data_IF_156549019440
#
_entry.id   IF_156549019440
#
_cell.length_a   1.000
_cell.length_b   1.000
_cell.length_c   1.000
_cell.angle_alpha   90.00
_cell.angle_beta   90.00
_cell.angle_gamma   90.00
#
_symmetry.space_group_name_H-M   'P 1'
#
loop_
_entity.id
_entity.type
_entity.pdbx_description
1 polymer ?
#
# COMPACT_ATOMS: atom_id res chain seq x y z
N UNK A 1 2.36 -25.60 16.42
CA UNK A 1 4.18 -26.08 15.77
C UNK A 1 3.97 -24.86 15.06
N UNK A 2 5.40 -24.02 14.69
CA UNK A 2 5.53 -22.75 14.35
C UNK A 2 6.06 -22.39 13.13
N UNK A 3 4.76 -22.05 12.18
CA UNK A 3 4.54 -21.88 10.73
C UNK A 3 5.81 -20.04 10.56
N UNK A 4 7.03 -21.09 10.61
CA UNK A 4 8.02 -19.77 9.83
C UNK A 4 7.07 -18.95 8.78
N UNK A 5 6.94 -17.64 9.17
CA UNK A 5 6.24 -16.58 8.27
C UNK A 5 7.82 -16.85 7.00
N UNK A 6 7.32 -16.88 5.83
CA UNK A 6 8.51 -16.95 4.69
C UNK A 6 8.87 -15.25 4.31
N UNK A 7 9.51 -14.71 4.83
CA UNK A 7 9.73 -13.22 4.93
C UNK A 7 10.54 -13.44 3.81
N UNK A 8 10.60 -12.55 2.78
CA UNK A 8 11.11 -12.12 1.64
C UNK A 8 11.22 -10.99 1.42
N UNK A 9 12.60 -10.87 1.53
CA UNK A 9 13.28 -9.70 1.15
C UNK A 9 13.40 -8.87 -0.39
N UNK A 10 12.85 -7.89 -0.59
CA UNK A 10 13.38 -7.39 -1.99
C UNK A 10 13.16 -5.91 -1.53
N UNK A 11 14.17 -5.57 -3.22
CA UNK A 11 14.16 -3.88 -3.18
C UNK A 11 13.24 -3.25 -3.96
N UNK A 12 12.96 -2.00 -3.68
CA UNK A 12 11.80 -1.16 -4.21
C UNK A 12 12.77 -0.95 -5.62
N UNK A 13 11.45 -0.80 -6.21
CA UNK A 13 11.79 -0.79 -7.89
C UNK A 13 11.71 1.00 -8.16
N UNK A 14 12.42 1.21 -9.13
CA UNK A 14 12.58 2.56 -9.79
C UNK A 14 12.58 2.30 -11.57
N UNK A 15 12.09 3.34 -12.36
CA UNK A 15 11.82 3.57 -13.60
C UNK A 15 13.04 3.14 -14.39
N UNK A 16 12.67 2.19 -15.58
CA UNK A 16 13.66 1.19 -15.88
C UNK A 16 14.37 -0.27 -14.95
N UNK A 17 14.04 -0.25 -13.30
CA UNK A 17 14.76 -1.42 -12.66
C UNK A 17 13.35 -1.53 -11.82
N UNK A 18 12.14 -1.60 -12.35
CA UNK A 18 11.19 -2.52 -11.27
C UNK A 18 11.25 -3.86 -11.46
N UNK A 19 11.04 -4.07 -9.71
CA UNK A 19 11.30 -5.33 -9.35
C UNK A 19 10.49 -6.01 -10.19
N UNK A 20 10.45 -7.53 -10.50
CA UNK A 20 9.50 -8.33 -11.29
C UNK A 20 8.69 -9.35 -10.43
N UNK A 21 9.45 -9.32 -9.41
CA UNK A 21 8.77 -10.08 -8.12
C UNK A 21 7.63 -9.40 -7.43
N UNK A 22 8.00 -7.98 -7.15
CA UNK A 22 7.00 -6.83 -6.88
C UNK A 22 5.94 -6.43 -7.40
N UNK A 23 5.78 -6.74 -9.31
CA UNK A 23 5.40 -6.72 -9.98
C UNK A 23 4.42 -7.76 -10.74
N UNK A 24 5.02 -8.79 -10.53
CA UNK A 24 4.05 -9.97 -10.83
C UNK A 24 3.23 -10.58 -9.87
N UNK A 25 3.52 -12.15 -9.70
CA UNK A 25 2.10 -12.79 -8.97
C UNK A 25 2.65 -12.82 -7.58
N UNK A 26 2.32 -12.33 -6.60
CA UNK A 26 3.32 -12.38 -5.31
C UNK A 26 2.67 -13.97 -4.83
N UNK A 27 3.57 -14.27 -3.83
CA UNK A 27 3.36 -15.71 -3.20
C UNK A 27 2.14 -15.61 -2.12
N UNK A 28 1.50 -16.62 -2.21
CA UNK A 28 0.21 -16.60 -1.08
C UNK A 28 1.28 -17.03 0.08
N UNK A 29 0.70 -16.18 1.28
CA UNK A 29 0.69 -15.93 2.61
C UNK A 29 1.95 -15.60 3.33
N UNK A 30 2.55 -14.52 2.47
CA UNK A 30 4.11 -14.38 2.25
C UNK A 30 3.76 -12.70 3.14
N UNK A 31 5.08 -12.71 3.40
CA UNK A 31 5.86 -11.83 4.28
C UNK A 31 6.92 -10.84 3.23
N UNK A 32 6.83 -9.27 2.67
CA UNK A 32 7.73 -9.10 2.24
C UNK A 32 8.20 -7.68 2.65
N UNK A 33 9.39 -8.05 3.24
CA UNK A 33 10.52 -6.64 3.91
C UNK A 33 11.11 -5.79 2.18
N UNK A 34 10.59 -4.80 1.96
CA UNK A 34 11.13 -3.65 0.99
C UNK A 34 12.59 -3.07 1.30
N UNK A 35 13.46 -2.78 0.72
CA UNK A 35 14.15 -2.26 1.22
C UNK A 35 14.14 -0.70 1.79
N UNK A 36 12.97 0.26 1.25
CA UNK A 36 12.75 1.28 2.23
C UNK A 36 11.76 0.91 3.37
N UNK A 37 11.41 -0.44 4.21
CA UNK A 37 11.47 -0.47 5.34
C UNK A 37 10.09 -0.89 5.52
N UNK A 38 9.06 -0.75 4.42
CA UNK A 38 7.66 -1.23 4.27
C UNK A 38 7.59 -2.66 4.30
N UNK A 39 6.54 -3.32 5.22
CA UNK A 39 6.34 -4.19 5.30
C UNK A 39 5.09 -5.18 4.55
N UNK A 40 5.13 -5.71 3.82
CA UNK A 40 3.49 -6.16 2.92
C UNK A 40 3.25 -7.68 3.28
N UNK A 41 2.02 -7.87 4.16
CA UNK A 41 1.37 -9.40 4.00
C UNK A 41 0.72 -9.98 2.43
N UNK A 42 0.90 -10.82 2.24
CA UNK A 42 -0.27 -11.18 1.38
C UNK A 42 -1.39 -12.19 2.32
N UNK A 43 -2.61 -12.37 1.53
CA UNK A 43 -3.23 -13.45 1.56
C UNK A 43 -3.07 -14.90 1.10
N UNK A 44 -4.00 -15.58 1.31
CA UNK A 44 -4.18 -16.99 0.58
C UNK A 44 -3.90 -17.33 -0.82
N UNK A 45 -4.90 -15.86 -1.55
CA UNK A 45 -4.46 -15.73 -3.34
C UNK A 45 -3.39 -15.24 -3.29
N UNK A 46 -2.20 -14.84 -2.24
CA UNK A 46 -1.55 -13.56 -3.56
C UNK A 46 -2.11 -12.08 -2.82
N UNK A 47 -2.96 -11.58 -2.81
CA UNK A 47 -3.45 -10.34 -2.43
C UNK A 47 -2.24 -9.67 -1.22
N UNK A 48 -2.71 -8.68 -1.45
CA UNK A 48 -2.12 -7.69 -0.01
C UNK A 48 -2.73 -7.51 0.98
N UNK A 49 -2.97 -8.18 2.04
CA UNK A 49 -4.04 -7.82 2.91
C UNK A 49 -3.61 -6.86 3.97
N UNK A 50 -2.28 -6.56 3.96
CA UNK A 50 -1.77 -5.46 5.12
C UNK A 50 -0.17 -5.07 4.65
N UNK A 51 -0.38 -3.70 5.08
CA UNK A 51 1.11 -2.95 4.54
C UNK A 51 1.21 -2.12 6.04
N UNK A 52 2.76 -2.46 6.74
CA UNK A 52 2.87 -1.36 8.04
C UNK A 52 4.33 -0.93 7.22
N UNK A 53 4.55 0.53 7.58
CA UNK A 53 5.84 1.23 7.73
C UNK A 53 5.69 2.64 8.29
N UNK A 54 7.12 2.96 8.35
CA UNK A 54 7.41 4.89 8.61
C UNK A 54 7.26 5.46 7.42
N UNK A 55 6.46 6.47 7.38
CA UNK A 55 6.29 7.40 6.39
C UNK A 55 7.51 8.41 6.39
N UNK A 56 7.88 8.94 5.15
CA UNK A 56 8.66 9.94 4.84
C UNK A 56 8.64 10.41 3.44
N UNK A 57 9.27 11.83 3.49
CA UNK A 57 8.85 13.05 2.72
C UNK A 57 9.67 12.57 1.68
N UNK A 58 10.93 11.53 1.72
CA UNK A 58 11.36 10.56 0.43
C UNK A 58 10.88 9.99 -0.72
N UNK A 59 9.97 10.63 -1.47
CA UNK A 59 9.74 10.50 -2.48
C UNK A 59 9.87 9.66 -3.32
N UNK A 60 9.04 8.60 -3.82
CA UNK A 60 9.86 7.80 -4.58
C UNK A 60 9.11 7.87 -6.36
N UNK A 61 9.61 7.23 -7.16
CA UNK A 61 9.14 6.77 -8.56
C UNK A 61 7.66 5.84 -8.19
N UNK A 62 6.88 6.55 -9.54
CA UNK A 62 5.85 6.08 -9.58
C UNK A 62 5.83 5.23 -10.65
N UNK A 63 4.94 3.82 -11.07
CA UNK A 63 4.88 3.38 -11.98
C UNK A 63 3.62 3.31 -12.30
N UNK A 64 3.68 4.33 -14.16
CA UNK A 64 2.27 4.63 -14.86
C UNK A 64 1.60 3.33 -15.15
N UNK A 65 2.22 2.00 -15.20
CA UNK A 65 1.75 1.33 -16.23
C UNK A 65 0.85 0.53 -15.10
N UNK A 66 1.33 -0.07 -13.94
CA UNK A 66 0.61 -0.73 -13.13
C UNK A 66 0.22 0.08 -12.55
N UNK A 67 -0.24 1.15 -12.26
CA UNK A 67 -1.47 1.94 -11.92
C UNK A 67 -2.92 1.86 -12.41
N UNK A 68 -2.46 2.26 -14.11
CA UNK A 68 -3.33 1.56 -15.06
C UNK A 68 -3.85 -0.07 -15.38
N UNK A 69 -2.85 -0.78 -15.11
CA UNK A 69 -3.14 -1.92 -15.11
C UNK A 69 -4.02 -2.68 -13.77
N UNK A 70 -3.47 -2.39 -12.78
CA UNK A 70 -3.99 -2.25 -11.49
C UNK A 70 -5.98 -1.99 -11.28
N UNK A 71 -6.03 -0.59 -12.13
CA UNK A 71 -7.11 -0.14 -12.02
C UNK A 71 -7.94 -0.73 -12.86
N UNK A 72 -7.70 -1.09 -14.14
CA UNK A 72 -8.60 -2.13 -14.88
C UNK A 72 -8.81 -3.15 -14.44
N UNK A 73 -8.41 -3.89 -13.43
CA UNK A 73 -8.38 -5.37 -12.95
C UNK A 73 -10.12 -4.92 -11.68
N UNK A 74 -10.16 -3.87 -11.18
CA UNK A 74 -11.43 -3.83 -10.61
C UNK A 74 -12.55 -3.09 -10.85
N UNK A 75 -13.57 -2.29 -10.37
CA UNK A 75 -14.94 -1.89 -10.67
C UNK A 75 -14.50 -0.81 -12.19
N UNK A 76 -15.39 -0.93 -12.88
CA UNK A 76 -15.51 0.49 -13.53
C UNK A 76 -15.54 1.61 -13.27
N UNK A 77 -14.30 2.88 -13.13
CA UNK A 77 -13.34 3.87 -13.25
C UNK A 77 -13.01 4.05 -11.92
N UNK A 78 -12.53 2.69 -11.43
CA UNK A 78 -11.35 2.11 -10.54
C UNK A 78 -9.82 3.01 -10.92
N UNK A 79 -9.31 3.18 -10.50
CA UNK A 79 -7.70 3.53 -10.35
C UNK A 79 -6.84 2.88 -9.73
N UNK A 80 -5.43 2.47 -9.84
CA UNK A 80 -4.49 2.08 -9.31
C UNK A 80 -4.24 2.81 -7.87
N UNK A 81 -4.78 3.06 -6.90
CA UNK A 81 -4.81 3.30 -5.96
C UNK A 81 -3.41 2.61 -5.26
N UNK A 82 -2.50 3.64 -4.90
CA UNK A 82 -1.55 3.47 -3.45
C UNK A 82 -1.77 3.14 -2.10
N UNK A 83 -1.61 2.46 -1.79
CA UNK A 83 -1.64 2.02 -0.14
C UNK A 83 -0.84 2.99 0.94
N UNK A 84 0.50 3.08 0.34
CA UNK A 84 0.94 4.09 0.93
C UNK A 84 1.31 5.27 -0.17
N UNK A 85 1.23 6.38 0.03
CA UNK A 85 1.40 7.30 -1.65
C UNK A 85 2.80 7.55 -1.85
N UNK A 86 3.28 7.55 -3.15
CA UNK A 86 4.52 7.61 -2.86
C UNK A 86 5.75 9.06 -3.31
N UNK A 87 4.36 10.20 -2.82
CA UNK A 87 4.99 11.00 -2.47
C UNK A 87 5.37 11.17 -0.61
N UNK A 88 4.56 9.84 0.11
CA UNK A 88 5.01 9.77 1.37
C UNK A 88 6.38 8.26 2.09
N UNK A 89 6.67 7.79 0.70
CA UNK A 89 7.73 7.09 0.67
C UNK A 89 7.62 5.77 -0.35
N UNK A 90 6.44 5.42 0.28
CA UNK A 90 5.47 3.95 -1.10
C UNK A 90 5.97 3.62 -1.91
N UNK A 91 6.11 2.52 -2.27
CA UNK A 91 6.70 1.47 -3.71
C UNK A 91 6.24 1.86 -4.42
N UNK A 92 6.24 2.09 -6.37
CA UNK A 92 5.86 2.56 -7.68
C UNK A 92 5.23 0.73 -7.53
N UNK A 93 6.13 -0.04 -6.86
CA UNK A 93 5.81 -1.76 -7.42
C UNK A 93 4.11 -1.95 -7.14
N UNK A 94 3.67 -2.92 -8.22
CA UNK A 94 2.01 -3.30 -7.84
C UNK A 94 1.89 -4.03 -6.66
N UNK A 95 2.85 -4.28 -6.04
CA UNK A 95 2.32 -4.53 -4.30
C UNK A 95 1.87 -3.62 -3.42
N UNK A 96 2.57 -2.68 -3.82
CA UNK A 96 1.40 -1.52 -3.02
C UNK A 96 0.44 -0.45 -4.24
N UNK A 97 0.30 -1.42 -4.99
CA UNK A 97 -1.26 -1.08 -5.51
C UNK A 97 -2.63 -2.29 -5.78
N UNK A 98 -3.69 -0.76 -5.13
CA UNK A 98 -4.86 -2.03 -5.67
C UNK A 98 -6.09 -1.24 -6.51
N UNK A 99 -6.72 -2.06 -6.76
CA UNK A 99 -7.91 -1.66 -7.37
C UNK A 99 -8.97 -0.48 -6.85
N UNK A 100 -8.67 0.61 -6.60
CA UNK A 100 -9.58 1.80 -5.81
C UNK A 100 -10.52 2.56 -6.43
N UNK A 101 -11.71 3.48 -6.30
CA UNK A 101 -12.72 3.90 -6.27
C UNK A 101 -12.10 5.12 -6.72
N UNK A 102 -12.15 5.71 -7.62
CA UNK A 102 -11.69 7.47 -8.46
C UNK A 102 -12.31 8.02 -6.91
N UNK A 103 -13.22 7.97 -6.14
CA UNK A 103 -14.01 8.82 -5.78
C UNK A 103 -12.90 8.32 -4.15
N UNK A 104 -12.79 7.26 -3.90
CA UNK A 104 -11.98 7.25 -2.38
C UNK A 104 -10.47 7.83 -2.47
N UNK A 105 -10.30 7.54 -3.91
CA UNK A 105 -8.76 7.29 -4.26
C UNK A 105 -7.99 8.86 -3.99
N UNK A 106 -9.01 9.72 -4.78
CA UNK A 106 -8.50 11.90 -5.19
C UNK A 106 -9.70 12.43 -3.65
N UNK A 107 -10.49 11.53 -3.26
CA UNK A 107 -11.23 12.01 -1.59
C UNK A 107 -10.37 11.61 -0.60
N UNK A 108 -11.30 11.06 0.29
CA UNK A 108 -10.89 10.91 0.93
C UNK A 108 -8.99 10.07 1.57
N UNK A 109 -9.12 9.11 0.89
CA UNK A 109 -7.50 8.79 0.72
C UNK A 109 -6.91 9.92 0.89
N UNK A 110 -6.64 10.93 -0.75
CA UNK A 110 -5.69 11.79 -0.51
C UNK A 110 -6.39 12.57 1.10
N UNK A 111 -7.04 12.61 1.42
CA UNK A 111 -7.15 13.78 2.66
C UNK A 111 -6.29 13.06 3.84
N UNK A 112 -6.27 12.05 3.85
CA UNK A 112 -5.70 10.98 5.07
C UNK A 112 -3.84 11.32 4.24
N UNK A 113 -3.78 11.11 3.15
CA UNK A 113 -2.39 11.60 2.63
C UNK A 113 -1.61 12.50 3.07
N UNK A 114 -2.74 13.41 2.71
CA UNK A 114 -2.33 15.01 3.14
C UNK A 114 -2.08 15.26 4.51
N UNK A 115 -3.16 15.13 5.68
CA UNK A 115 -2.72 15.13 6.86
C UNK A 115 -1.44 14.46 7.26
N UNK A 116 -1.00 12.99 6.98
CA UNK A 116 0.29 12.18 7.28
C UNK A 116 1.62 13.39 6.53
N UNK A 117 1.32 14.12 5.50
CA UNK A 117 2.34 14.90 4.46
C UNK A 117 2.79 15.95 5.66
N UNK A 118 1.83 16.19 6.14
CA UNK A 118 1.74 17.93 6.82
C UNK A 118 2.16 17.36 8.34
N UNK A 119 1.81 16.48 8.70
CA UNK A 119 2.58 16.19 10.28
C UNK A 119 4.04 15.79 9.94
N UNK A 120 4.31 15.48 9.20
CA UNK A 120 6.42 15.00 8.52
C UNK A 120 6.79 16.18 8.00
N UNK A 121 6.00 17.29 7.68
CA UNK A 121 6.44 18.48 7.87
C UNK A 121 6.60 19.61 8.49
N UNK A 122 5.77 19.12 9.69
CA UNK A 122 6.03 19.53 10.84
C UNK A 122 7.15 18.89 12.02
N UNK A 123 7.87 17.91 11.40
CA UNK A 123 8.88 17.34 12.14
C UNK A 123 8.58 16.17 12.50
N UNK A 124 7.26 15.67 12.72
CA UNK A 124 6.42 14.65 13.28
C UNK A 124 7.14 13.21 12.71
N UNK A 125 6.86 12.24 13.88
CA UNK A 125 7.21 10.65 13.03
C UNK A 125 5.64 10.31 12.76
N UNK A 126 5.56 9.68 11.76
CA UNK A 126 4.11 8.93 11.24
C UNK A 126 4.56 7.61 10.87
N UNK A 127 4.27 6.74 11.37
CA UNK A 127 3.86 5.34 11.51
C UNK A 127 1.94 4.72 10.80
N UNK A 128 2.56 4.36 9.91
CA UNK A 128 0.89 3.91 9.40
C UNK A 128 0.66 2.17 9.61
N UNK A 129 -0.21 1.74 9.64
CA UNK A 129 -0.57 0.52 9.24
C UNK A 129 -1.64 0.35 8.43
N UNK A 130 -2.00 -0.30 7.27
CA UNK A 130 -3.37 -0.84 6.96
C UNK A 130 -3.51 -1.68 6.81
N UNK A 131 -5.01 -2.13 6.98
CA UNK A 131 -4.96 -3.52 6.79
C UNK A 131 -6.41 -3.56 5.78
N UNK A 132 -6.76 -4.71 4.76
CA UNK A 132 -7.14 -4.33 3.26
C UNK A 132 -8.56 -6.29 3.71
N UNK A 133 -9.89 -5.50 3.77
CA UNK A 133 -10.73 -6.48 3.48
C UNK A 133 -11.04 -6.54 2.10
N UNK A 134 -11.59 -7.93 1.68
CA UNK A 134 -11.35 -7.99 0.32
C UNK A 134 -12.95 -9.43 0.25
N UNK A 135 -14.03 -9.00 -0.26
CA UNK A 135 -14.76 -9.87 -0.62
C UNK A 135 -14.50 -11.33 -1.09
N UNK A 136 -15.44 -12.26 -1.41
CA UNK A 136 -14.99 -13.27 -1.34
C UNK A 136 -15.07 -13.84 -2.94
N UNK A 137 -13.71 -13.83 -3.29
CA UNK A 137 -12.60 -14.35 -4.86
C UNK A 137 -12.70 -13.21 -5.77
N UNK A 138 -12.55 -11.71 -5.11
CA UNK A 138 -12.02 -10.86 -5.77
C UNK A 138 -10.56 -10.00 -5.55
N UNK A 139 -10.02 -8.99 -6.54
CA UNK A 139 -8.92 -8.46 -6.19
C UNK A 139 -9.17 -7.21 -6.02
N UNK A 140 -10.02 -6.38 -5.91
CA UNK A 140 -10.69 -5.34 -5.38
C UNK A 140 -10.88 -5.44 -4.28
N UNK A 141 -10.20 -4.54 -2.87
CA UNK A 141 -10.32 -4.13 -1.39
C UNK A 141 -11.82 -3.78 -1.77
N UNK A 142 -13.19 -3.73 -0.19
CA UNK A 142 -13.92 -3.47 -0.20
C UNK A 142 -13.63 -2.53 0.80
N UNK A 143 -13.06 -3.04 1.72
CA UNK A 143 -12.97 -2.22 3.53
C UNK A 143 -11.48 -1.87 3.47
N UNK A 144 -10.82 -0.59 4.13
CA UNK A 144 -9.43 -0.27 4.38
C UNK A 144 -9.58 0.46 5.95
N UNK A 145 -8.58 -0.33 6.71
CA UNK A 145 -8.64 0.14 7.86
C UNK A 145 -7.34 0.47 8.66
N UNK A 146 -6.89 2.16 8.46
CA UNK A 146 -5.62 2.71 8.57
C UNK A 146 -5.54 2.77 10.19
N UNK A 147 -4.96 2.50 10.29
CA UNK A 147 -4.04 2.78 12.02
C UNK A 147 -2.55 4.01 12.10
N UNK A 148 -3.00 4.99 12.17
CA UNK A 148 -1.60 5.47 12.25
C UNK A 148 -1.06 6.27 13.21
N UNK A 149 0.00 6.22 13.97
CA UNK A 149 0.81 6.53 14.81
C UNK A 149 1.65 8.14 14.93
N UNK A 150 0.80 8.97 15.07
CA UNK A 150 1.45 10.36 14.83
C UNK A 150 2.01 11.01 16.03
N UNK A 151 3.56 11.19 16.09
CA UNK A 151 4.22 11.90 17.36
C UNK A 151 3.97 11.00 18.73
N UNK A 152 3.65 9.25 18.60
CA UNK A 152 3.27 8.80 19.79
C UNK A 152 1.88 8.60 20.12
N UNK A 153 0.86 9.47 19.53
CA UNK A 153 -0.74 9.43 19.45
C UNK A 153 -1.66 8.81 18.32
N UNK A 154 -1.96 7.99 18.31
CA UNK A 154 -3.09 6.62 17.43
C UNK A 154 -4.31 7.35 17.06
N UNK A 155 -4.29 7.62 15.83
CA UNK A 155 -5.30 8.08 15.11
C UNK A 155 -5.73 6.63 13.91
N UNK A 156 -6.90 6.34 13.85
CA UNK A 156 -7.69 5.01 13.40
C UNK A 156 -8.45 5.88 12.03
N UNK A 157 -8.47 5.36 11.19
CA UNK A 157 -9.51 5.95 9.67
C UNK A 157 -10.38 4.53 9.29
N UNK A 158 -11.56 4.85 8.99
CA UNK A 158 -11.73 3.57 8.02
C UNK A 158 -12.62 4.02 7.07
N UNK A 159 -12.46 3.12 5.67
CA UNK A 159 -12.94 3.33 4.41
C UNK A 159 -13.31 1.99 3.98
N UNK A 160 -14.38 2.38 3.00
CA UNK A 160 -15.24 1.46 2.22
C UNK A 160 -15.40 2.25 0.57
N UNK A 161 -15.35 1.06 -0.37
CA UNK A 161 -15.51 1.74 -1.39
C UNK A 161 -16.59 0.57 -2.78
#
# INVERSE_FOLDING_TARGET
MTDAQNSIKASVGSKGAWDTALNGQLKPGAVYELSNGHKYVTDASGRVNKVEGTLSLNAMERNGYQQCAVGKCGAPKDEGGHLIAASLGGAGDKINIVPQASTLNRGDWRAMENEFRNALKEGKTVLVKIDLGYPAGGVRPNEFFVTAVIDGVEVTKRFKQ
#
